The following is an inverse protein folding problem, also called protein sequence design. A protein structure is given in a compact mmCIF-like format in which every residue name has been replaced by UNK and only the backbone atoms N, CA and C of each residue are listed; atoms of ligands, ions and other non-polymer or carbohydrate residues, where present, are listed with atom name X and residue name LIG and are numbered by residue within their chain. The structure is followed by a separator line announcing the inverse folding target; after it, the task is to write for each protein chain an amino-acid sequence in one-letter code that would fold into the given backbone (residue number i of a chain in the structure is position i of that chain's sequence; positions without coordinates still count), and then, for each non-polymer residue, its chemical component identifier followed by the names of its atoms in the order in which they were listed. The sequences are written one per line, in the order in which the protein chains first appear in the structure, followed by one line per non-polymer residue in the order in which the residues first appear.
data_IF_705359968389
#
_entry.id   IF_705359968389
#
_cell.length_a   1.000
_cell.length_b   1.000
_cell.length_c   1.000
_cell.angle_alpha   90.00
_cell.angle_beta   90.00
_cell.angle_gamma   90.00
#
_symmetry.space_group_name_H-M   'P 1'
#
loop_
_entity.id
_entity.type
_entity.pdbx_description
1 polymer ?
#
# COMPACT_ATOMS: atom_id res chain seq x y z
N UNK A 1 -38.53 -1.11 -16.14
CA UNK A 1 -38.44 -0.23 -14.59
C UNK A 1 -36.84 -1.22 -14.22
N UNK A 2 -35.95 -0.57 -14.73
CA UNK A 2 -35.13 0.31 -14.31
C UNK A 2 -33.67 0.29 -15.70
N UNK A 3 -33.60 1.45 -16.34
CA UNK A 3 -32.10 1.31 -16.89
C UNK A 3 -31.50 1.82 -16.74
N UNK A 4 -30.32 1.38 -16.43
CA UNK A 4 -29.41 1.76 -15.59
C UNK A 4 -28.09 2.66 -16.35
N UNK A 5 -28.59 3.79 -17.12
CA UNK A 5 -27.94 4.05 -18.29
C UNK A 5 -25.99 4.72 -17.49
N UNK A 6 -25.16 4.05 -18.21
CA UNK A 6 -23.31 4.54 -17.58
C UNK A 6 -23.65 5.78 -18.84
N UNK A 7 -23.67 6.73 -17.98
CA UNK A 7 -23.37 8.16 -18.72
C UNK A 7 -21.25 8.38 -18.66
N UNK A 8 -21.46 7.82 -20.07
CA UNK A 8 -20.07 8.08 -20.38
C UNK A 8 -19.32 9.72 -20.46
N UNK A 9 -19.34 10.33 -19.37
CA UNK A 9 -18.56 11.64 -19.82
C UNK A 9 -17.39 11.65 -21.35
N UNK A 10 -17.94 11.47 -22.50
CA UNK A 10 -17.32 11.75 -23.48
C UNK A 10 -16.41 12.93 -23.54
N UNK A 11 -14.76 13.43 -22.80
CA UNK A 11 -14.08 14.00 -22.89
C UNK A 11 -12.36 14.38 -22.08
N UNK A 12 -11.99 12.64 -22.80
CA UNK A 12 -10.43 13.62 -23.21
C UNK A 12 -10.20 12.50 -23.65
N UNK A 13 -9.27 12.45 -24.32
CA UNK A 13 -8.61 11.23 -25.45
C UNK A 13 -7.35 10.80 -25.37
N UNK A 14 -6.81 10.90 -23.83
CA UNK A 14 -5.27 10.11 -23.73
C UNK A 14 -5.37 10.31 -22.04
N UNK A 15 -6.08 8.91 -21.52
CA UNK A 15 -5.76 8.04 -20.15
C UNK A 15 -5.94 7.04 -20.23
N UNK A 16 -5.34 6.07 -20.68
CA UNK A 16 -5.18 4.60 -20.39
C UNK A 16 -4.37 4.51 -19.27
N UNK A 17 -5.63 4.95 -18.42
CA UNK A 17 -4.72 4.64 -16.91
C UNK A 17 -4.63 3.23 -16.80
N UNK A 18 -3.48 2.87 -16.70
CA UNK A 18 -2.77 1.84 -16.64
C UNK A 18 -2.92 1.65 -14.81
N UNK A 19 -4.42 0.94 -14.48
CA UNK A 19 -4.39 0.88 -13.28
C UNK A 19 -3.58 -0.15 -12.31
N UNK A 20 -2.53 0.39 -12.00
CA UNK A 20 -1.37 0.18 -11.85
C UNK A 20 -2.27 -1.47 -10.69
N UNK A 21 -2.02 -2.42 -10.89
CA UNK A 21 -2.34 -3.21 -9.91
C UNK A 21 -1.70 -3.50 -8.39
N UNK A 22 -2.79 -3.04 -7.65
CA UNK A 22 -2.27 -2.44 -6.59
C UNK A 22 -2.19 -4.05 -5.62
N UNK A 23 -0.94 -4.36 -5.87
CA UNK A 23 -0.54 -5.49 -4.86
C UNK A 23 -1.03 -5.41 -3.27
N UNK A 24 -1.37 -6.20 -2.74
CA UNK A 24 -2.08 -6.39 -1.31
C UNK A 24 -0.77 -6.30 -0.65
N UNK A 25 -0.31 -5.12 0.13
CA UNK A 25 1.02 -4.97 0.75
C UNK A 25 1.10 -6.25 1.86
N UNK A 26 -0.01 -6.96 2.71
CA UNK A 26 0.48 -7.96 3.79
C UNK A 26 0.39 -8.91 2.94
N UNK A 27 1.34 -10.00 3.64
CA UNK A 27 1.48 -11.38 3.28
C UNK A 27 1.53 -12.29 4.46
N UNK A 28 1.31 -13.35 4.46
CA UNK A 28 1.61 -14.64 5.43
C UNK A 28 2.38 -15.64 5.13
N UNK A 29 3.23 -16.00 6.15
CA UNK A 29 4.31 -16.71 5.92
C UNK A 29 3.88 -17.69 7.35
N UNK A 30 4.33 -18.91 7.20
CA UNK A 30 3.69 -20.04 8.24
C UNK A 30 2.67 -19.32 9.14
N UNK A 31 3.13 -19.06 10.33
CA UNK A 31 1.40 -18.72 11.54
C UNK A 31 1.57 -17.19 11.34
N UNK A 32 2.70 -16.37 10.90
CA UNK A 32 2.79 -15.13 10.61
C UNK A 32 2.50 -13.78 9.86
N UNK A 33 2.36 -12.84 10.09
CA UNK A 33 1.42 -11.86 9.58
C UNK A 33 2.79 -10.92 8.91
N UNK A 34 3.08 -9.86 8.09
CA UNK A 34 3.92 -9.32 7.07
C UNK A 34 3.31 -8.17 6.53
N UNK A 35 3.76 -7.16 6.62
CA UNK A 35 4.00 -6.30 5.33
C UNK A 35 5.18 -5.78 4.25
N UNK A 36 5.09 -5.68 3.09
CA UNK A 36 6.20 -4.88 2.45
C UNK A 36 6.01 -3.30 2.53
N UNK A 37 7.10 -2.79 2.63
CA UNK A 37 6.69 -1.03 2.48
C UNK A 37 7.03 -0.77 0.86
N UNK A 38 7.03 0.43 0.86
CA UNK A 38 7.13 0.92 -0.76
C UNK A 38 8.56 0.99 -1.31
N UNK A 39 9.49 0.96 -0.27
CA UNK A 39 11.47 1.03 -0.29
C UNK A 39 11.47 -0.38 -0.27
N UNK A 40 10.39 -1.90 -0.51
CA UNK A 40 10.44 -3.05 -0.72
C UNK A 40 11.36 -3.62 0.72
N UNK A 41 11.19 -3.23 1.63
CA UNK A 41 11.24 -3.31 3.60
C UNK A 41 10.15 -4.51 3.67
N UNK A 42 11.10 -5.25 4.52
CA UNK A 42 9.75 -6.75 4.69
C UNK A 42 9.52 -6.22 6.10
N UNK A 43 8.23 -6.20 7.07
CA UNK A 43 8.11 -5.76 8.36
C UNK A 43 7.09 -6.97 8.85
N UNK A 44 7.42 -7.29 10.17
CA UNK A 44 6.92 -8.57 10.92
C UNK A 44 8.15 -9.14 11.32
N UNK A 45 7.51 -10.24 12.18
CA UNK A 45 6.35 -11.18 12.49
C UNK A 45 5.52 -10.08 13.17
N UNK A 46 3.98 -10.52 12.69
CA UNK A 46 2.96 -10.28 13.78
C UNK A 46 1.72 -11.50 13.48
N UNK A 47 1.16 -11.29 15.34
CA UNK A 47 0.34 -12.84 15.77
C UNK A 47 -0.77 -12.53 14.22
N UNK A 48 -1.31 -11.50 14.12
CA UNK A 48 -2.67 -11.68 13.12
C UNK A 48 -2.20 -9.91 12.13
N UNK A 49 -3.07 -10.36 10.92
CA UNK A 49 -3.52 -9.38 10.13
C UNK A 49 -3.81 -7.87 10.79
N UNK A 50 -4.73 -7.65 11.63
CA UNK A 50 -5.08 -6.69 12.19
C UNK A 50 -3.87 -6.43 12.72
N UNK A 51 -2.98 -6.54 13.40
CA UNK A 51 -1.48 -6.74 14.20
C UNK A 51 -0.81 -5.80 12.83
N UNK A 52 -0.56 -5.95 11.68
CA UNK A 52 0.00 -5.55 10.81
C UNK A 52 -0.54 -4.59 9.71
N UNK A 53 -1.71 -4.69 10.00
CA UNK A 53 -2.36 -3.51 9.51
C UNK A 53 -2.41 -1.96 10.66
N UNK A 54 -1.67 -2.09 12.08
CA UNK A 54 -1.93 -0.92 13.08
C UNK A 54 -0.21 -0.56 12.66
N UNK A 55 0.39 -1.50 12.71
CA UNK A 55 2.12 -1.39 12.56
C UNK A 55 2.32 -0.60 11.35
N UNK A 56 1.59 -0.86 10.25
CA UNK A 56 1.18 -0.09 8.81
C UNK A 56 1.10 1.49 9.20
N UNK A 57 -0.16 1.83 10.20
CA UNK A 57 -0.24 2.91 10.64
C UNK A 57 0.64 3.47 11.14
N UNK A 58 1.29 2.80 11.91
CA UNK A 58 2.16 3.39 12.94
C UNK A 58 3.33 3.42 12.25
N UNK A 59 4.31 2.82 11.08
CA UNK A 59 5.22 2.96 9.93
C UNK A 59 4.86 4.04 9.28
N UNK A 60 3.93 4.53 8.97
CA UNK A 60 3.38 5.57 7.98
C UNK A 60 3.53 7.28 8.70
N UNK A 61 3.32 7.21 10.19
CA UNK A 61 2.96 7.85 11.07
C UNK A 61 4.65 8.29 11.36
N UNK A 62 5.64 7.72 11.27
CA UNK A 62 6.89 7.43 11.69
C UNK A 62 7.80 7.97 10.34
N UNK A 63 7.03 7.46 8.80
CA UNK A 63 7.77 7.84 7.97
C UNK A 63 7.51 9.57 7.81
N UNK A 64 6.23 9.85 8.06
CA UNK A 64 6.04 11.27 8.04
C UNK A 64 6.48 12.17 8.99
N UNK A 65 7.10 11.98 10.07
CA UNK A 65 7.80 12.30 11.13
C UNK A 65 9.42 12.50 10.81
N UNK A 66 9.93 11.59 9.62
CA UNK A 66 11.21 11.61 9.95
C UNK A 66 12.21 12.42 8.99
N UNK A 67 13.45 12.67 9.61
CA UNK A 67 14.52 13.64 8.70
C UNK A 67 14.73 12.84 6.98
N UNK A 68 14.69 13.23 6.28
CA UNK A 68 15.73 12.97 4.80
C UNK A 68 16.62 11.95 5.14
N UNK A 69 17.26 12.42 6.04
CA UNK A 69 18.77 11.08 6.88
C UNK A 69 17.95 9.66 6.74
N UNK A 70 16.99 10.43 7.73
CA UNK A 70 16.65 8.56 7.93
C UNK A 70 15.62 8.12 6.88
N UNK A 71 14.63 8.79 6.40
CA UNK A 71 14.32 8.56 4.72
C UNK A 71 15.23 7.53 3.84
N UNK A 72 16.36 8.23 3.72
CA UNK A 72 17.55 7.65 3.06
C UNK A 72 17.62 5.68 3.25
N UNK A 73 18.11 6.02 4.37
CA UNK A 73 18.64 4.83 5.48
C UNK A 73 17.37 3.60 4.75
N UNK A 74 16.17 3.86 5.30
CA UNK A 74 15.29 3.26 4.73
C UNK A 74 14.95 2.73 3.48
N UNK A 75 15.54 3.13 2.33
CA UNK A 75 15.39 3.01 1.76
C UNK A 75 16.73 2.62 0.52
N UNK A 76 17.80 1.77 1.42
CA UNK A 76 18.91 1.35 1.10
C UNK A 76 19.11 -0.21 0.67
N UNK A 77 17.71 -0.71 0.75
CA UNK A 77 17.74 -1.84 0.00
C UNK A 77 17.73 -2.94 -0.90
#
# INVERSE_FOLDING_TARGET
MNNIAYITRESDPTSASSAQVRSNRYFKLSDYWYFITREGATLGPYDSKELAAQAVTDYIQFVNQATPSILKLLATH
#
